data_IF_142962042138
#
_entry.id   IF_142962042138
#
_cell.length_a   1.000
_cell.length_b   1.000
_cell.length_c   1.000
_cell.angle_alpha   90.00
_cell.angle_beta   90.00
_cell.angle_gamma   90.00
#
_symmetry.space_group_name_H-M   'P 1'
#
loop_
_entity.id
_entity.type
_entity.pdbx_description
1 polymer ?
#
# COMPACT_ATOMS: atom_id res chain seq x y z
N UNK A 1 -2.24 4.56 -17.87
CA UNK A 1 -2.42 4.37 -16.78
C UNK A 1 -1.64 5.05 -16.07
N UNK A 2 -1.79 6.41 -14.54
CA UNK A 2 -0.64 6.73 -14.28
C UNK A 2 -0.35 5.39 -13.15
N UNK A 3 0.57 5.63 -12.54
CA UNK A 3 1.09 4.24 -11.06
C UNK A 3 2.32 5.17 -10.30
N UNK A 4 2.04 5.58 -9.69
CA UNK A 4 3.40 6.35 -8.39
C UNK A 4 4.16 4.83 -8.28
N UNK A 5 4.13 3.58 -8.38
CA UNK A 5 4.78 2.77 -8.16
C UNK A 5 5.75 2.40 -9.20
N UNK A 6 4.75 2.19 -10.20
CA UNK A 6 5.49 1.81 -11.87
C UNK A 6 6.84 3.00 -12.14
N UNK A 7 6.20 4.34 -12.23
CA UNK A 7 6.37 5.76 -12.53
C UNK A 7 8.09 5.85 -11.94
N UNK A 8 7.88 5.41 -10.74
CA UNK A 8 9.51 5.74 -9.90
C UNK A 8 9.90 4.56 -9.72
N UNK A 9 10.82 4.58 -10.94
CA UNK A 9 11.97 2.98 -10.88
C UNK A 9 13.06 3.21 -9.78
N UNK A 10 13.06 4.25 -8.92
CA UNK A 10 14.55 3.77 -7.61
C UNK A 10 13.66 2.88 -6.98
N UNK A 11 11.97 2.86 -6.72
CA UNK A 11 11.55 1.53 -5.72
C UNK A 11 11.52 0.36 -6.08
N UNK A 12 11.82 0.03 -7.55
CA UNK A 12 12.25 -1.20 -8.33
C UNK A 12 13.76 -1.88 -7.78
N UNK A 13 14.26 -0.82 -7.61
CA UNK A 13 15.68 -1.27 -6.93
C UNK A 13 15.84 -1.35 -5.16
N UNK A 14 15.11 -0.37 -4.43
CA UNK A 14 14.56 -1.38 -3.21
C UNK A 14 14.59 -3.33 -3.22
N UNK A 15 13.14 -3.13 -4.15
CA UNK A 15 13.08 -4.76 -4.21
C UNK A 15 14.04 -5.76 -4.94
N UNK A 16 14.96 -5.42 -5.44
CA UNK A 16 15.74 -6.37 -6.09
C UNK A 16 17.55 -6.08 -5.53
N UNK A 17 17.22 -5.36 -4.20
CA UNK A 17 18.48 -5.32 -3.27
C UNK A 17 18.98 -6.53 -2.72
N UNK A 18 20.26 -7.42 -2.87
CA UNK A 18 20.57 -8.46 -2.37
C UNK A 18 20.23 -8.80 -0.85
N UNK A 19 20.28 -7.39 -0.17
CA UNK A 19 20.04 -7.90 1.30
C UNK A 19 18.15 -8.12 1.35
N UNK A 20 17.70 -7.85 0.49
CA UNK A 20 15.71 -7.72 0.41
C UNK A 20 15.93 -9.15 0.41
N UNK A 21 16.64 -10.31 -0.34
CA UNK A 21 15.90 -11.61 -0.19
C UNK A 21 16.24 -11.98 1.59
N UNK A 22 17.01 -11.43 2.38
CA UNK A 22 17.30 -11.83 3.64
C UNK A 22 16.28 -10.84 4.54
N UNK A 23 15.71 -9.76 4.13
CA UNK A 23 14.49 -9.61 4.73
C UNK A 23 13.40 -10.00 4.83
N UNK A 24 12.76 -10.51 2.80
CA UNK A 24 11.82 -11.42 2.96
C UNK A 24 11.98 -12.50 3.89
N UNK A 25 12.96 -13.01 3.77
CA UNK A 25 12.83 -14.17 4.25
C UNK A 25 12.82 -14.42 6.13
N UNK A 26 12.98 -13.45 6.86
CA UNK A 26 12.49 -12.81 7.90
C UNK A 26 11.26 -12.40 7.89
N UNK A 27 11.38 -11.83 7.32
CA UNK A 27 9.07 -11.37 7.20
C UNK A 27 8.45 -12.68 7.07
N UNK A 28 8.70 -13.65 6.56
CA UNK A 28 7.90 -14.56 5.67
C UNK A 28 7.98 -15.58 6.76
N UNK A 29 8.65 -15.42 7.90
CA UNK A 29 9.17 -16.34 8.89
C UNK A 29 10.23 -18.19 8.31
N UNK A 30 10.84 -17.85 6.60
CA UNK A 30 11.07 -19.15 6.03
C UNK A 30 10.22 -19.58 5.46
N UNK A 31 9.43 -18.73 4.91
CA UNK A 31 8.22 -19.51 4.21
C UNK A 31 7.39 -20.57 4.75
N UNK A 32 7.76 -20.88 6.37
CA UNK A 32 7.11 -22.13 7.24
C UNK A 32 5.37 -22.15 6.89
N UNK A 33 4.65 -20.71 6.83
CA UNK A 33 3.56 -20.73 7.13
C UNK A 33 2.43 -21.73 5.63
N UNK A 34 3.49 -21.34 4.60
CA UNK A 34 2.70 -22.16 2.67
C UNK A 34 2.53 -23.67 3.05
N UNK A 35 2.80 -24.12 4.21
CA UNK A 35 2.36 -25.52 4.62
C UNK A 35 0.76 -25.59 5.75
N UNK A 36 0.43 -24.42 5.97
CA UNK A 36 -0.62 -24.24 6.42
C UNK A 36 -1.85 -23.40 5.66
N UNK A 37 -1.50 -22.64 4.87
CA UNK A 37 -2.03 -21.74 4.44
C UNK A 37 -1.84 -21.38 2.56
N UNK A 38 -3.06 -21.89 2.13
CA UNK A 38 -2.85 -21.72 0.67
C UNK A 38 -2.63 -20.32 0.13
N UNK A 39 -2.86 -19.19 1.00
CA UNK A 39 -2.12 -17.83 0.05
C UNK A 39 -0.80 -17.27 1.02
N UNK A 40 -0.02 -18.26 1.73
CA UNK A 40 1.01 -18.09 2.14
C UNK A 40 2.27 -18.03 0.84
N UNK A 41 3.19 -17.44 0.94
CA UNK A 41 4.04 -17.53 -0.08
C UNK A 41 5.31 -18.17 0.00
N UNK A 42 4.94 -18.88 -1.12
CA UNK A 42 6.40 -20.54 -1.13
C UNK A 42 7.78 -20.47 -0.87
N UNK A 43 8.20 -19.19 -1.84
CA UNK A 43 8.98 -19.10 -1.69
C UNK A 43 9.53 -17.51 -1.65
N UNK A 44 10.74 -16.92 -2.24
CA UNK A 44 11.02 -15.68 -2.35
C UNK A 44 10.56 -14.80 -3.33
N UNK A 45 10.51 -16.10 -4.45
CA UNK A 45 9.84 -15.23 -5.45
C UNK A 45 8.72 -14.99 -6.01
N UNK A 46 7.81 -16.25 -5.21
CA UNK A 46 6.57 -15.77 -4.86
C UNK A 46 5.90 -14.60 -3.95
N UNK A 47 7.10 -14.89 -3.01
CA UNK A 47 6.91 -13.23 -2.10
C UNK A 47 7.14 -11.59 -2.75
N UNK A 48 7.79 -11.86 -3.65
CA UNK A 48 7.78 -11.14 -4.28
C UNK A 48 7.24 -10.41 -5.34
N UNK A 49 6.97 -11.09 -5.97
CA UNK A 49 5.65 -11.19 -6.84
C UNK A 49 3.99 -10.62 -6.31
N UNK A 50 3.56 -11.42 -4.92
CA UNK A 50 3.05 -10.55 -4.32
C UNK A 50 2.75 -9.46 -4.00
N UNK A 51 4.21 -8.81 -2.69
CA UNK A 51 4.58 -7.35 -3.02
C UNK A 51 4.46 -6.85 -4.05
N UNK A 52 4.73 -7.12 -5.40
CA UNK A 52 5.00 -5.97 -6.41
C UNK A 52 3.44 -5.90 -6.73
N UNK A 53 2.43 -7.00 -6.75
CA UNK A 53 1.26 -6.71 -6.78
C UNK A 53 -0.11 -5.59 -5.83
N UNK A 54 0.82 -6.05 -4.88
CA UNK A 54 0.31 -5.16 -3.22
C UNK A 54 0.98 -3.46 -4.03
N UNK A 55 2.32 -3.12 -4.08
CA UNK A 55 2.47 -2.12 -4.52
C UNK A 55 1.92 -1.31 -5.63
N UNK A 56 1.84 -2.03 -6.72
CA UNK A 56 1.13 -1.74 -7.96
C UNK A 56 -0.31 -1.09 -7.09
N UNK A 57 -1.07 -2.01 -6.82
CA UNK A 57 -2.67 -1.36 -6.13
C UNK A 57 -2.09 -0.06 -5.52
N UNK A 58 -1.16 0.13 -4.40
CA UNK A 58 -0.77 1.23 -3.82
C UNK A 58 -0.66 2.13 -4.53
N UNK A 59 0.78 2.47 -5.94
CA UNK A 59 0.69 3.47 -6.52
C UNK A 59 -0.74 3.56 -7.55
N UNK A 60 -1.03 2.77 -8.14
CA UNK A 60 -2.62 3.52 -8.39
C UNK A 60 -3.75 3.92 -7.82
N UNK A 61 -4.01 3.89 -6.32
CA UNK A 61 -4.24 4.74 -5.43
C UNK A 61 -3.97 5.72 -5.43
N UNK A 62 -2.59 5.80 -5.14
CA UNK A 62 -2.06 7.29 -4.81
C UNK A 62 -2.34 8.27 -6.22
N UNK A 63 -1.75 7.32 -7.21
CA UNK A 63 -1.67 8.70 -8.82
C UNK A 63 -3.05 9.22 -9.27
N UNK A 64 -4.50 7.97 -9.00
CA UNK A 64 -5.84 7.97 -9.67
C UNK A 64 -6.81 8.69 -8.65
N UNK A 65 -6.34 8.49 -7.43
CA UNK A 65 -7.69 8.93 -6.15
C UNK A 65 -6.28 10.09 -5.23
N UNK A 66 -5.83 9.75 -4.56
CA UNK A 66 -4.83 10.38 -3.47
C UNK A 66 -4.79 11.94 -3.90
N UNK A 67 -3.93 11.86 -5.47
CA UNK A 67 -3.19 12.91 -6.32
C UNK A 67 -4.36 14.04 -6.78
N UNK A 68 -5.21 13.26 -7.43
CA UNK A 68 -6.53 14.34 -8.01
C UNK A 68 -6.82 14.69 -7.22
N UNK A 69 -7.29 14.05 -5.32
CA UNK A 69 -7.78 14.86 -4.29
C UNK A 69 -6.88 15.63 -3.63
N UNK A 70 -5.78 15.59 -3.83
CA UNK A 70 -4.13 16.22 -2.85
C UNK A 70 -5.11 18.31 -2.95
N UNK A 71 -5.35 18.92 -4.23
CA UNK A 71 -5.66 20.35 -4.22
C UNK A 71 -6.87 20.35 -3.22
N UNK A 72 -8.04 19.80 -3.41
CA UNK A 72 -9.13 20.22 -2.79
C UNK A 72 -9.15 19.63 -1.62
N UNK A 73 -8.72 19.06 -0.77
CA UNK A 73 -7.96 18.36 0.56
C UNK A 73 -7.58 19.50 1.36
N UNK A 74 -6.05 19.88 0.64
CA UNK A 74 -5.49 21.30 1.05
C UNK A 74 -6.24 22.95 1.03
N UNK A 75 -7.18 23.03 0.12
CA UNK A 75 -8.13 23.82 -0.09
C UNK A 75 -9.44 23.94 0.93
N UNK A 76 -9.96 22.67 1.49
CA UNK A 76 -10.95 22.47 1.88
C UNK A 76 -10.72 22.42 4.05
N UNK A 77 -9.92 21.42 3.72
CA UNK A 77 -9.21 20.90 5.73
C UNK A 77 -10.38 20.41 6.42
N UNK A 78 -9.52 20.08 7.41
CA UNK A 78 -11.17 19.79 8.42
C UNK A 78 -11.38 20.65 9.15
N UNK A 79 -12.48 20.70 9.44
CA UNK A 79 -13.31 21.63 10.35
C UNK A 79 -13.97 21.17 11.65
N UNK A 80 -14.50 21.55 12.66
CA UNK A 80 -15.03 21.58 13.95
C UNK A 80 -16.43 21.94 13.65
N UNK A 81 -17.55 20.54 13.18
CA UNK A 81 -18.95 21.04 13.47
C UNK A 81 -19.52 20.10 14.72
N UNK A 82 -20.33 20.86 15.54
CA UNK A 82 -21.40 20.17 16.57
C UNK A 82 -20.25 19.24 17.80
N UNK A 83 -18.60 19.89 18.03
CA UNK A 83 -17.85 19.26 18.77
C UNK A 83 -17.34 18.34 17.71
N UNK A 84 -17.58 17.58 16.59
CA UNK A 84 -17.21 16.84 15.88
C UNK A 84 -16.28 17.02 14.67
N UNK A 85 -14.86 16.24 14.78
CA UNK A 85 -14.18 16.78 13.38
C UNK A 85 -15.29 16.39 12.29
N UNK A 86 -15.21 17.31 10.76
CA UNK A 86 -15.49 16.88 10.01
C UNK A 86 -14.40 17.07 9.04
N UNK A 87 -13.96 15.81 8.39
CA UNK A 87 -12.97 15.68 7.15
C UNK A 87 -13.27 16.07 5.92
N UNK A 88 -12.19 16.92 5.31
CA UNK A 88 -12.65 16.99 3.78
C UNK A 88 -13.10 15.73 2.98
N UNK A 89 -13.92 16.29 2.01
CA UNK A 89 -14.27 15.14 1.22
C UNK A 89 -13.32 14.09 0.21
N UNK A 90 -12.15 15.16 -0.02
CA UNK A 90 -10.85 13.61 -0.51
C UNK A 90 -10.20 13.17 0.56
N UNK A 91 -10.35 13.73 1.42
CA UNK A 91 -9.99 12.85 2.88
C UNK A 91 -10.27 11.72 3.13
N UNK A 92 -11.72 11.82 3.01
CA UNK A 92 -12.79 10.43 3.47
C UNK A 92 -12.74 9.73 2.19
N UNK A 93 -12.59 9.90 1.16
CA UNK A 93 -12.36 9.04 -0.50
C UNK A 93 -11.16 8.34 -0.57
N UNK A 94 -10.35 9.25 -0.20
CA UNK A 94 -8.72 8.56 -0.07
C UNK A 94 -8.90 7.18 1.15
N UNK A 95 -9.09 7.65 2.02
CA UNK A 95 -9.47 6.63 3.39
C UNK A 95 -10.48 5.89 2.80
N UNK A 96 -11.58 5.98 2.30
CA UNK A 96 -12.23 5.06 1.89
C UNK A 96 -11.63 4.35 1.01
N UNK A 97 -10.77 4.37 -0.15
CA UNK A 97 -10.05 3.47 -1.54
C UNK A 97 -8.73 2.48 -0.63
N UNK A 98 -8.28 3.12 0.73
CA UNK A 98 -7.55 2.40 1.14
C UNK A 98 -8.05 1.14 1.79
N UNK A 99 -8.95 1.53 2.42
CA UNK A 99 -10.06 0.30 3.62
C UNK A 99 -10.62 -0.60 2.22
N UNK A 100 -10.69 -0.19 1.38
CA UNK A 100 -11.68 -1.10 0.15
C UNK A 100 -10.29 -1.61 -0.31
N UNK A 101 -9.33 -1.50 -1.13
CA UNK A 101 -7.90 -2.33 -1.23
C UNK A 101 -7.51 -3.16 0.03
N UNK A 102 -8.20 -3.36 1.44
CA UNK A 102 -7.43 -3.81 2.54
C UNK A 102 -6.23 -3.39 2.94
N UNK A 103 -5.59 -2.38 2.75
CA UNK A 103 -4.49 -1.79 3.10
C UNK A 103 -4.42 -1.12 4.08
N UNK A 104 -5.58 -0.98 4.82
CA UNK A 104 -5.41 -0.32 6.64
C UNK A 104 -4.84 -1.40 7.58
N UNK A 105 -4.00 -1.30 8.34
CA UNK A 105 -3.70 -1.86 9.16
C UNK A 105 -2.11 -2.80 8.36
N UNK A 106 -1.86 -2.73 7.30
CA UNK A 106 -1.04 -3.76 6.53
C UNK A 106 0.38 -4.08 7.22
N UNK A 107 0.54 -3.08 8.03
CA UNK A 107 1.74 -3.55 8.71
C UNK A 107 1.61 -4.06 10.16
N UNK A 108 0.14 -4.13 10.81
CA UNK A 108 0.19 -4.78 11.77
C UNK A 108 -0.06 -6.50 11.91
N UNK A 109 0.81 -6.98 12.95
CA UNK A 109 0.74 -8.87 13.01
C UNK A 109 -0.43 -9.71 12.97
#
# INVERSE_FOLDING_TARGET
MDNFFNDTQDFKFHLTHPLFHKIVALKEKNFTESGTYDYAPLNHEDALDNYEKVLEIVGEICANTIAVNAESVDLEGPHIENNEVIYAKGTTEDYKALYNAGLIGMALP
#
